data_IF_297189316274
#
_entry.id   IF_297189316274
#
_cell.length_a   1.000
_cell.length_b   1.000
_cell.length_c   1.000
_cell.angle_alpha   90.00
_cell.angle_beta   90.00
_cell.angle_gamma   90.00
#
_symmetry.space_group_name_H-M   'P 1'
#
loop_
_entity.id
_entity.type
_entity.pdbx_description
1 polymer ?
#
# COMPACT_ATOMS: atom_id res chain seq x y z
N UNK A 1 1.88 -11.60 -26.72
CA UNK A 1 2.52 -11.26 -27.89
C UNK A 1 1.57 -10.63 -29.08
N UNK A 2 1.58 -9.83 -29.78
CA UNK A 2 0.54 -9.56 -31.05
C UNK A 2 1.35 -9.39 -32.22
N UNK A 3 1.18 -10.84 -32.57
CA UNK A 3 1.60 -11.31 -34.23
C UNK A 3 0.35 -11.30 -35.29
N UNK A 4 1.44 -10.46 -36.04
CA UNK A 4 0.91 -10.21 -37.44
C UNK A 4 0.64 -11.60 -38.29
N UNK A 5 -0.64 -11.98 -38.63
CA UNK A 5 -0.79 -13.50 -39.14
C UNK A 5 -0.24 -13.43 -40.57
N UNK A 6 0.08 -14.77 -41.11
CA UNK A 6 1.30 -14.61 -42.55
C UNK A 6 0.13 -14.52 -43.50
N UNK A 7 -1.35 -15.43 -43.12
CA UNK A 7 -2.18 -15.48 -43.99
C UNK A 7 -2.35 -13.91 -44.62
N UNK A 8 -2.61 -12.81 -44.42
CA UNK A 8 -3.09 -11.83 -44.54
C UNK A 8 -2.13 -11.31 -45.69
N UNK A 9 -2.98 -10.43 -47.04
CA UNK A 9 -2.59 -9.59 -47.67
C UNK A 9 -2.07 -7.99 -47.01
N UNK A 10 -1.02 -7.17 -48.12
CA UNK A 10 0.23 -6.22 -47.38
C UNK A 10 -0.86 -5.26 -46.76
N UNK A 11 -2.01 -4.79 -47.35
CA UNK A 11 -2.57 -4.09 -47.00
C UNK A 11 -3.74 -3.70 -45.67
N UNK A 12 -4.10 -5.00 -45.22
CA UNK A 12 -4.96 -5.48 -44.41
C UNK A 12 -3.67 -5.94 -42.94
N UNK A 13 -2.30 -6.45 -43.37
CA UNK A 13 -1.36 -6.39 -42.73
C UNK A 13 -1.05 -4.56 -42.30
N UNK A 14 -0.38 -3.66 -43.03
CA UNK A 14 -0.44 -2.20 -43.01
C UNK A 14 -1.61 -1.58 -41.68
N UNK A 15 -2.62 -1.61 -42.26
CA UNK A 15 -3.46 -1.33 -41.63
C UNK A 15 -3.44 -2.12 -40.19
N UNK A 16 -3.50 -2.79 -39.32
CA UNK A 16 -3.08 -3.50 -38.42
C UNK A 16 -1.82 -3.54 -38.26
N UNK A 17 -0.97 -2.99 -38.36
CA UNK A 17 0.02 -2.59 -37.97
C UNK A 17 0.09 -1.06 -37.42
N UNK A 18 -0.72 -0.39 -38.40
CA UNK A 18 -0.95 1.23 -38.00
C UNK A 18 -1.66 1.63 -36.69
N UNK A 19 -2.95 0.36 -36.71
CA UNK A 19 -3.65 0.37 -35.03
C UNK A 19 -2.81 0.26 -34.10
N UNK A 20 -1.75 -0.76 -34.33
CA UNK A 20 -0.65 -1.22 -33.13
C UNK A 20 -0.06 -0.29 -32.80
N UNK A 21 0.81 0.15 -33.61
CA UNK A 21 2.03 1.59 -33.63
C UNK A 21 1.36 2.96 -32.93
N UNK A 22 0.10 3.04 -32.69
CA UNK A 22 -0.61 4.18 -32.60
C UNK A 22 -0.85 4.05 -31.17
N UNK A 23 -0.17 3.17 -30.43
CA UNK A 23 0.13 3.18 -28.57
C UNK A 23 1.12 2.49 -28.24
N UNK A 24 1.94 2.66 -29.12
CA UNK A 24 3.67 2.47 -28.55
C UNK A 24 4.40 4.06 -29.10
N UNK A 25 5.33 3.75 -28.45
CA UNK A 25 6.56 5.07 -28.40
C UNK A 25 7.78 3.83 -29.17
N UNK A 26 8.29 4.91 -30.18
CA UNK A 26 9.96 4.33 -31.06
C UNK A 26 10.76 5.31 -30.95
N UNK A 27 11.79 5.31 -30.85
CA UNK A 27 12.84 6.34 -31.04
C UNK A 27 12.58 6.69 -32.66
N UNK A 28 12.71 8.33 -32.75
CA UNK A 28 12.56 8.93 -33.88
C UNK A 28 13.46 8.05 -35.23
N UNK A 29 14.09 7.15 -35.16
CA UNK A 29 14.50 6.69 -36.12
C UNK A 29 13.93 5.00 -36.34
N UNK A 30 12.84 5.10 -35.73
CA UNK A 30 12.42 3.56 -35.40
C UNK A 30 11.21 4.37 -35.93
N UNK A 31 10.62 5.56 -35.80
CA UNK A 31 9.02 5.83 -36.25
C UNK A 31 9.17 6.14 -37.80
N UNK A 32 10.31 6.50 -38.19
CA UNK A 32 10.93 6.72 -39.98
C UNK A 32 10.54 5.45 -40.14
N UNK A 33 11.14 4.86 -40.00
CA UNK A 33 11.77 2.75 -40.47
C UNK A 33 10.20 2.47 -40.60
N UNK A 34 9.10 2.88 -39.76
CA UNK A 34 7.85 2.13 -39.38
C UNK A 34 6.95 2.97 -40.36
N UNK A 35 7.18 4.25 -41.04
CA UNK A 35 6.13 4.97 -41.52
C UNK A 35 6.69 4.82 -43.09
N UNK A 36 8.45 4.20 -43.33
CA UNK A 36 8.45 3.70 -44.36
C UNK A 36 7.74 2.44 -44.90
N UNK A 37 8.12 1.70 -43.75
CA UNK A 37 6.98 0.27 -44.15
C UNK A 37 5.47 0.29 -44.37
N UNK A 38 5.19 1.33 -43.31
CA UNK A 38 3.58 1.64 -43.56
C UNK A 38 3.24 2.07 -45.26
N UNK A 39 4.24 2.82 -45.82
CA UNK A 39 3.89 3.35 -46.94
C UNK A 39 4.35 2.12 -48.43
N UNK A 40 5.25 1.31 -48.03
CA UNK A 40 5.64 0.38 -49.45
C UNK A 40 4.58 0.14 -49.59
N UNK A 41 4.34 0.18 -51.13
CA UNK A 41 3.42 -0.55 -51.63
C UNK A 41 4.11 -1.50 -52.79
N UNK A 42 4.74 -2.15 -52.25
CA UNK A 42 5.68 -3.09 -53.32
C UNK A 42 6.41 -3.98 -52.16
N UNK A 43 6.40 -4.49 -50.80
CA UNK A 43 6.90 -4.83 -50.09
C UNK A 43 6.79 -6.66 -49.89
N UNK A 44 7.23 -7.46 -49.93
CA UNK A 44 6.69 -9.00 -49.30
C UNK A 44 5.94 -9.04 -47.96
N UNK A 45 5.11 -9.61 -48.00
CA UNK A 45 4.10 -9.70 -46.45
C UNK A 45 5.07 -10.29 -45.64
N UNK A 46 6.43 -11.28 -45.94
CA UNK A 46 7.25 -11.88 -45.28
C UNK A 46 8.54 -11.35 -44.39
N UNK A 47 8.74 -10.38 -45.22
CA UNK A 47 9.69 -9.33 -45.27
C UNK A 47 8.91 -7.99 -43.88
N UNK A 48 7.75 -7.75 -44.12
CA UNK A 48 7.43 -6.74 -44.06
C UNK A 48 6.79 -7.12 -42.33
N UNK A 49 6.41 -8.44 -41.93
CA UNK A 49 6.51 -8.81 -40.72
C UNK A 49 7.58 -9.12 -39.77
N UNK A 50 8.72 -9.38 -40.71
CA UNK A 50 10.11 -9.48 -40.22
C UNK A 50 10.39 -8.07 -39.53
N UNK A 51 10.35 -7.15 -40.15
CA UNK A 51 11.21 -5.91 -39.72
C UNK A 51 10.06 -5.48 -39.18
N UNK A 52 8.75 -5.14 -39.00
CA UNK A 52 7.56 -4.85 -38.00
C UNK A 52 8.21 -5.42 -36.66
N UNK A 53 8.23 -6.52 -36.71
CA UNK A 53 8.37 -7.38 -35.26
C UNK A 53 9.89 -7.01 -35.09
N UNK A 54 11.06 -6.68 -35.67
CA UNK A 54 12.24 -6.80 -35.14
C UNK A 54 12.00 -4.79 -34.45
N UNK A 55 11.40 -4.37 -35.20
CA UNK A 55 10.93 -2.59 -34.57
C UNK A 55 10.28 -2.67 -32.79
N UNK A 56 9.12 -3.08 -33.30
CA UNK A 56 8.06 -3.44 -32.10
C UNK A 56 8.81 -3.87 -31.25
N UNK A 57 9.66 -4.90 -31.48
CA UNK A 57 10.36 -5.36 -30.25
C UNK A 57 11.32 -4.73 -29.15
N UNK A 58 11.68 -3.54 -30.07
CA UNK A 58 12.61 -2.51 -29.59
C UNK A 58 11.83 -0.89 -28.98
N UNK A 59 10.01 -1.28 -28.91
CA UNK A 59 9.50 -0.28 -28.50
C UNK A 59 9.07 -0.54 -27.10
N UNK A 60 9.06 0.74 -26.62
CA UNK A 60 7.99 0.79 -25.06
C UNK A 60 6.61 0.79 -25.50
N UNK A 61 5.74 -0.28 -24.51
CA UNK A 61 4.54 -0.48 -24.50
C UNK A 61 3.24 0.26 -23.55
N UNK A 62 1.95 0.24 -23.45
CA UNK A 62 1.10 1.08 -22.52
C UNK A 62 1.40 1.06 -21.41
N UNK A 63 2.18 0.31 -20.60
CA UNK A 63 2.83 0.58 -19.62
C UNK A 63 3.67 1.84 -19.63
N UNK A 64 4.23 2.52 -20.27
CA UNK A 64 4.76 3.85 -20.68
C UNK A 64 3.90 5.34 -20.52
N UNK A 65 2.13 4.82 -20.87
CA UNK A 65 1.53 5.53 -20.83
C UNK A 65 0.87 5.79 -19.01
N UNK A 66 0.88 4.71 -18.72
CA UNK A 66 0.21 4.54 -17.18
C UNK A 66 1.72 4.95 -16.44
N UNK A 67 2.47 4.78 -16.84
CA UNK A 67 3.77 5.34 -16.27
C UNK A 67 4.12 6.51 -16.29
N UNK A 68 4.04 7.63 -17.60
CA UNK A 68 3.73 8.95 -17.53
C UNK A 68 2.38 9.62 -16.55
N UNK A 69 1.48 8.53 -16.33
CA UNK A 69 0.01 9.21 -15.87
C UNK A 69 1.04 9.14 -14.47
N UNK A 70 1.00 8.05 -13.80
CA UNK A 70 1.49 7.87 -12.62
C UNK A 70 2.86 8.77 -11.84
N UNK A 71 3.52 9.30 -12.86
CA UNK A 71 5.12 9.79 -13.02
C UNK A 71 3.90 11.27 -12.85
N UNK A 72 3.33 11.72 -13.63
CA UNK A 72 2.26 13.21 -13.29
C UNK A 72 1.90 12.91 -12.25
N UNK A 73 1.10 12.21 -11.64
CA UNK A 73 0.48 12.22 -10.48
C UNK A 73 1.12 12.15 -9.92
N UNK A 74 2.46 11.98 -9.54
CA UNK A 74 3.26 11.70 -8.73
C UNK A 74 4.07 13.22 -8.49
N UNK A 75 4.35 14.07 -9.45
CA UNK A 75 4.71 14.90 -10.00
C UNK A 75 3.58 16.14 -8.90
N UNK A 76 2.55 15.60 -9.48
CA UNK A 76 1.45 17.19 -9.16
C UNK A 76 0.93 16.40 -7.84
N UNK A 77 1.29 15.91 -7.36
CA UNK A 77 0.20 15.02 -5.61
C UNK A 77 1.52 15.03 -5.10
N UNK A 78 2.50 13.97 -4.97
CA UNK A 78 3.25 13.41 -4.25
C UNK A 78 4.77 14.45 -3.99
N UNK A 79 5.07 14.84 -4.87
CA UNK A 79 6.07 15.88 -4.98
C UNK A 79 5.42 17.18 -3.51
N UNK A 80 4.27 17.41 -3.25
CA UNK A 80 3.85 18.01 -2.44
C UNK A 80 3.76 16.91 -0.97
N UNK A 81 3.65 16.08 -1.28
CA UNK A 81 3.85 15.00 0.22
C UNK A 81 5.13 14.71 0.88
N UNK A 82 5.96 14.40 -0.46
CA UNK A 82 7.17 14.40 -0.29
C UNK A 82 8.42 15.79 0.71
N UNK A 83 7.19 16.91 0.21
CA UNK A 83 8.02 18.01 0.88
C UNK A 83 7.68 18.09 2.40
N UNK A 84 7.15 16.95 2.98
CA UNK A 84 6.28 17.11 4.45
C UNK A 84 7.46 16.68 5.08
N UNK A 85 8.44 17.10 5.31
CA UNK A 85 9.99 16.43 6.57
C UNK A 85 8.82 16.25 7.83
N UNK A 86 9.49 15.69 8.48
CA UNK A 86 8.78 15.03 10.09
C UNK A 86 8.69 16.61 10.93
N UNK A 87 9.35 17.67 10.31
CA UNK A 87 9.58 18.83 10.89
C UNK A 87 8.21 19.61 10.96
N UNK A 88 7.44 19.76 10.10
CA UNK A 88 5.99 20.61 9.83
C UNK A 88 4.89 19.45 11.31
N UNK A 89 5.44 18.14 11.13
CA UNK A 89 4.49 17.26 12.31
C UNK A 89 4.75 17.65 13.21
N UNK A 90 6.19 17.27 13.98
CA UNK A 90 6.64 17.73 14.89
C UNK A 90 6.48 18.89 15.80
N UNK A 91 5.89 20.20 14.74
CA UNK A 91 6.10 21.57 15.00
C UNK A 91 3.99 21.82 15.00
N UNK A 92 3.41 21.11 14.64
CA UNK A 92 1.42 20.97 14.72
C UNK A 92 1.43 20.18 15.95
N UNK A 93 2.14 19.21 16.81
CA UNK A 93 2.32 18.30 17.41
C UNK A 93 2.48 19.01 18.83
N UNK A 94 3.43 19.67 18.64
CA UNK A 94 3.89 20.86 19.82
C UNK A 94 3.44 22.10 20.12
N UNK A 95 2.62 22.41 18.74
CA UNK A 95 1.75 23.80 19.01
C UNK A 95 -0.07 23.06 19.69
N UNK A 96 -0.27 22.01 19.24
CA UNK A 96 -1.52 21.33 20.19
C UNK A 96 -0.98 20.88 21.45
N UNK A 97 0.06 20.84 22.04
CA UNK A 97 0.25 20.78 23.41
C UNK A 97 0.13 21.87 24.13
N UNK A 98 0.86 22.72 23.44
CA UNK A 98 1.22 24.20 23.67
C UNK A 98 -0.38 24.83 24.34
N UNK A 99 -1.67 24.44 23.15
CA UNK A 99 -2.99 25.25 23.23
C UNK A 99 -3.51 24.28 24.45
N UNK A 100 -3.12 23.06 24.19
CA UNK A 100 -4.27 21.80 25.47
C UNK A 100 -3.21 23.02 26.96
N UNK A 101 -2.15 22.69 27.23
CA UNK A 101 -1.63 23.79 28.38
C UNK A 101 -2.16 25.41 28.34
N UNK A 102 -2.38 25.95 27.76
CA UNK A 102 -2.57 27.49 27.93
C UNK A 102 -4.20 27.18 27.80
N UNK A 103 -5.42 26.38 27.61
CA UNK A 103 -6.53 26.16 27.91
C UNK A 103 -6.63 25.74 29.64
N UNK A 104 -5.98 25.08 29.93
CA UNK A 104 -5.65 24.47 31.26
C UNK A 104 -5.24 25.33 32.36
N UNK A 105 -4.22 26.14 31.66
CA UNK A 105 -3.45 27.62 32.62
C UNK A 105 -4.83 28.52 33.18
N UNK A 106 -5.00 29.21 31.74
CA UNK A 106 -5.99 29.83 31.83
C UNK A 106 -7.83 30.29 32.08
N UNK A 107 -8.41 29.04 32.91
CA UNK A 107 -10.16 29.08 32.75
C UNK A 107 -10.77 29.85 32.06
N UNK A 108 -10.59 29.69 30.41
CA UNK A 108 -11.24 30.59 29.49
C UNK A 108 -12.91 30.02 29.87
N UNK A 109 -13.10 31.77 29.57
CA UNK A 109 -14.82 31.41 29.88
C UNK A 109 -15.91 30.53 29.42
N UNK A 110 -16.73 30.42 29.88
CA UNK A 110 -18.31 29.26 29.79
C UNK A 110 -18.48 29.37 27.90
N UNK A 111 -18.26 30.28 27.27
CA UNK A 111 -18.55 30.45 25.51
C UNK A 111 -17.79 29.58 25.14
N UNK A 112 -16.21 30.01 25.29
CA UNK A 112 -15.57 29.25 24.79
C UNK A 112 -14.95 28.07 25.30
N UNK A 113 -15.55 27.46 26.27
CA UNK A 113 -15.53 26.19 27.34
C UNK A 113 -16.73 25.43 25.70
N UNK A 114 -17.73 26.00 25.46
CA UNK A 114 -18.39 25.08 24.45
C UNK A 114 -18.16 24.84 23.14
N UNK A 115 -17.42 25.53 22.34
CA UNK A 115 -16.51 25.53 21.20
C UNK A 115 -15.15 25.03 21.48
N UNK A 116 -14.93 25.21 22.74
CA UNK A 116 -13.48 24.32 22.59
C UNK A 116 -13.75 22.61 23.18
N UNK A 117 -14.82 22.30 23.48
CA UNK A 117 -15.56 20.63 23.56
C UNK A 117 -15.99 19.98 22.68
N UNK A 118 -16.45 21.30 21.66
CA UNK A 118 -16.60 20.57 20.31
C UNK A 118 -15.59 19.88 19.82
N UNK A 119 -14.75 20.87 19.70
CA UNK A 119 -12.86 21.18 19.27
C UNK A 119 -12.52 20.07 20.03
N UNK A 120 -12.30 20.03 21.07
CA UNK A 120 -11.58 18.83 21.94
C UNK A 120 -12.85 17.03 21.97
N UNK A 121 -13.98 17.17 21.05
CA UNK A 121 -14.46 15.78 20.89
C UNK A 121 -13.68 15.59 19.59
N UNK A 122 -13.84 16.48 18.24
CA UNK A 122 -13.30 16.53 16.94
C UNK A 122 -11.75 16.08 17.29
N UNK A 123 -11.38 16.56 18.17
CA UNK A 123 -9.72 16.46 18.24
C UNK A 123 -9.27 15.08 18.90
N UNK A 124 -10.49 14.46 19.80
CA UNK A 124 -10.20 13.44 20.45
C UNK A 124 -10.52 11.79 19.85
N UNK A 125 -11.62 11.68 18.84
CA UNK A 125 -12.04 11.35 17.54
C UNK A 125 -10.96 11.48 16.27
N UNK A 126 -10.14 12.14 16.10
CA UNK A 126 -8.96 12.00 15.12
C UNK A 126 -7.74 11.82 16.00
N UNK A 127 -7.76 11.77 16.95
CA UNK A 127 -6.33 11.08 18.00
C UNK A 127 -6.86 9.62 17.75
N UNK A 128 -8.06 9.44 18.30
CA UNK A 128 -8.13 8.03 18.46
C UNK A 128 -8.12 7.51 17.23
N UNK A 129 -8.43 7.70 15.83
CA UNK A 129 -8.32 7.22 14.39
C UNK A 129 -7.00 7.67 14.50
N UNK A 130 -5.60 8.51 14.41
CA UNK A 130 -3.98 8.20 14.35
C UNK A 130 -4.25 6.98 15.43
N UNK A 131 -4.12 7.16 16.99
CA UNK A 131 -3.69 5.96 17.57
C UNK A 131 -4.03 4.27 17.06
N UNK A 132 -5.38 4.33 16.66
CA UNK A 132 -6.07 3.38 15.81
C UNK A 132 -5.13 2.72 14.26
N UNK A 133 -4.77 3.85 13.44
CA UNK A 133 -4.32 3.50 12.71
C UNK A 133 -2.45 3.32 12.69
N UNK A 134 -1.82 3.67 14.18
CA UNK A 134 -0.70 3.28 13.98
C UNK A 134 -0.71 1.59 14.09
N UNK A 135 -1.34 1.27 14.61
CA UNK A 135 -1.80 -0.16 15.13
C UNK A 135 -1.50 -0.98 13.88
N UNK A 136 -1.58 -0.61 12.82
CA UNK A 136 -1.15 -1.19 11.39
C UNK A 136 0.07 -1.01 10.96
N UNK A 137 0.77 0.05 11.54
CA UNK A 137 2.24 1.07 10.53
C UNK A 137 3.24 -0.21 10.99
N UNK A 138 3.38 -1.08 11.72
CA UNK A 138 4.78 -2.20 11.75
C UNK A 138 4.15 -3.80 10.85
N UNK A 139 2.81 -4.03 11.05
CA UNK A 139 2.13 -5.02 10.07
C UNK A 139 2.50 -4.31 8.63
N UNK A 140 2.32 -3.29 8.28
CA UNK A 140 2.52 -2.60 7.25
C UNK A 140 3.68 -2.79 6.44
N UNK A 141 4.35 -2.11 7.33
CA UNK A 141 6.00 -1.97 6.66
C UNK A 141 6.74 -3.24 7.20
N UNK A 142 6.05 -4.26 7.89
CA UNK A 142 6.84 -5.93 7.66
C UNK A 142 6.30 -6.46 6.17
N UNK A 143 5.28 -6.37 5.58
CA UNK A 143 4.85 -6.41 4.53
C UNK A 143 5.72 -6.32 3.17
N UNK A 144 5.91 -4.62 3.02
CA UNK A 144 6.30 -3.96 2.34
C UNK A 144 7.90 -4.31 2.12
N UNK A 145 8.80 -4.81 3.55
CA UNK A 145 9.86 -5.14 3.66
C UNK A 145 9.94 -6.72 2.60
N UNK A 146 9.12 -7.31 3.38
CA UNK A 146 9.16 -8.86 2.91
C UNK A 146 9.07 -8.98 1.22
N UNK A 147 7.92 -8.14 0.67
CA UNK A 147 7.69 -8.73 -0.48
C UNK A 147 8.10 -7.90 -2.29
N UNK A 148 7.90 -6.25 -1.54
CA UNK A 148 8.43 -5.13 -2.21
C UNK A 148 9.89 -5.34 -3.05
N UNK A 149 10.59 -5.59 -2.27
CA UNK A 149 12.29 -6.06 -2.73
C UNK A 149 12.53 -7.08 -3.84
N UNK A 150 10.95 -7.86 -3.97
CA UNK A 150 11.04 -8.91 -4.77
C UNK A 150 10.38 -8.72 -5.67
N UNK A 151 9.23 -7.81 -5.81
CA UNK A 151 8.85 -7.35 -6.89
C UNK A 151 8.79 -6.03 -7.82
N UNK A 152 10.02 -5.06 -7.48
CA UNK A 152 9.90 -3.95 -7.79
C UNK A 152 11.12 -4.16 -9.08
N UNK A 153 11.47 -5.19 -9.27
CA UNK A 153 12.06 -5.77 -10.60
C UNK A 153 11.48 -5.68 -11.86
N UNK A 154 10.28 -6.68 -11.32
CA UNK A 154 8.96 -7.18 -12.38
C UNK A 154 8.18 -6.09 -12.48
N UNK A 155 7.97 -5.29 -11.17
CA UNK A 155 6.84 -4.37 -11.45
C UNK A 155 7.36 -3.07 -10.43
N UNK A 156 8.14 -2.35 -11.42
CA UNK A 156 8.48 -1.16 -10.92
C UNK A 156 7.73 -0.05 -10.77
N UNK A 157 6.06 -0.25 -11.14
CA UNK A 157 4.89 0.56 -10.47
C UNK A 157 4.29 0.68 -9.11
N UNK A 158 5.24 -0.17 -8.30
CA UNK A 158 4.92 -0.17 -6.75
C UNK A 158 5.89 0.78 -6.51
N UNK A 159 7.07 1.42 -6.76
CA UNK A 159 7.28 2.54 -6.74
C UNK A 159 6.69 3.56 -6.52
N UNK A 160 5.74 3.72 -7.36
CA UNK A 160 5.02 4.98 -7.20
C UNK A 160 4.09 4.95 -6.45
N UNK A 161 3.55 3.92 -5.39
CA UNK A 161 2.53 3.59 -4.70
C UNK A 161 3.35 3.63 -3.12
N UNK A 162 4.53 3.64 -3.05
CA UNK A 162 5.76 3.63 -1.87
C UNK A 162 5.84 4.78 -1.88
N UNK A 163 5.49 5.80 -1.01
CA UNK A 163 5.80 6.76 -0.60
C UNK A 163 7.34 6.88 0.21
N UNK A 164 8.01 7.88 0.12
CA UNK A 164 9.41 8.02 0.75
C UNK A 164 9.43 7.56 2.21
N UNK A 165 8.82 8.28 2.94
CA UNK A 165 8.64 7.73 4.63
C UNK A 165 8.17 6.24 4.92
N UNK A 166 7.48 5.64 3.76
CA UNK A 166 7.33 4.01 3.93
C UNK A 166 8.39 3.43 3.10
N UNK A 167 9.64 4.27 2.57
CA UNK A 167 10.26 3.29 2.21
C UNK A 167 11.88 3.30 3.42
N UNK A 168 11.85 4.56 3.63
CA UNK A 168 12.62 4.95 5.16
C UNK A 168 12.20 3.93 6.03
N UNK A 169 10.91 3.67 6.09
CA UNK A 169 10.48 2.83 7.36
C UNK A 169 11.25 1.64 7.20
N UNK A 170 10.51 1.13 6.02
CA UNK A 170 11.02 -0.36 5.29
C UNK A 170 12.54 -0.25 5.54
N UNK A 171 13.51 0.63 5.20
CA UNK A 171 14.90 0.32 5.10
C UNK A 171 15.41 0.57 6.57
N UNK A 172 14.95 1.21 7.17
CA UNK A 172 15.21 1.00 8.82
C UNK A 172 14.66 -0.67 9.52
N UNK A 173 13.24 -0.64 9.09
CA UNK A 173 13.05 -2.14 9.52
C UNK A 173 14.09 -3.07 9.08
N UNK A 174 14.59 -3.25 7.84
CA UNK A 174 15.35 -3.96 7.36
C UNK A 174 16.81 -4.24 7.97
N UNK A 175 17.39 -2.84 8.36
CA UNK A 175 18.11 -3.11 9.20
C UNK A 175 17.89 -3.43 10.88
N UNK A 176 16.92 -2.94 11.13
CA UNK A 176 16.34 -3.26 12.55
C UNK A 176 15.29 -4.01 12.96
N UNK A 177 15.48 -5.46 12.46
CA UNK A 177 14.14 -5.57 12.21
C UNK A 177 13.66 -6.62 13.99
N UNK A 178 14.74 -6.65 14.44
CA UNK A 178 13.98 -7.21 15.88
C UNK A 178 13.52 -6.11 16.75
N UNK A 179 14.71 -4.74 16.55
CA UNK A 179 13.94 -3.42 17.31
C UNK A 179 12.86 -3.41 17.35
N UNK A 180 11.93 -2.98 16.06
CA UNK A 180 10.49 -3.36 15.09
C UNK A 180 9.62 -4.53 16.13
N UNK A 181 10.18 -5.70 16.01
CA UNK A 181 9.27 -6.84 16.12
C UNK A 181 9.45 -6.75 17.88
N UNK A 182 10.82 -6.66 18.35
CA UNK A 182 10.16 -6.83 19.89
C UNK A 182 9.35 -5.63 20.50
N UNK A 183 10.23 -4.48 20.19
CA UNK A 183 9.50 -3.63 20.54
C UNK A 183 8.00 -3.18 20.59
N UNK A 184 7.23 -3.66 19.60
CA UNK A 184 6.01 -3.57 18.95
C UNK A 184 5.13 -4.74 19.61
N UNK A 185 6.11 -6.10 19.56
CA UNK A 185 4.93 -7.31 20.10
C UNK A 185 5.25 -6.97 21.73
N UNK A 186 6.28 -6.91 22.38
CA UNK A 186 6.05 -6.29 24.01
C UNK A 186 5.67 -5.44 24.23
N UNK A 187 5.98 -4.20 23.39
CA UNK A 187 4.77 -3.11 23.94
C UNK A 187 3.38 -3.26 23.81
N UNK A 188 3.34 -3.22 22.55
CA UNK A 188 1.79 -3.70 22.40
C UNK A 188 1.11 -4.91 23.47
N UNK A 189 2.40 -5.81 23.62
CA UNK A 189 1.48 -7.30 24.65
C UNK A 189 1.24 -6.36 26.14
N UNK A 190 1.97 -5.95 26.77
CA UNK A 190 2.32 -5.13 28.42
C UNK A 190 1.60 -4.12 28.53
N UNK A 191 1.70 -3.04 27.18
CA UNK A 191 0.88 -1.89 27.35
C UNK A 191 -0.81 -2.16 27.66
N UNK A 192 -1.00 -2.87 26.36
CA UNK A 192 -2.74 -3.08 25.87
C UNK A 192 -3.27 -4.19 26.75
N UNK A 193 -2.55 -5.02 27.27
CA UNK A 193 -3.66 -6.40 27.53
C UNK A 193 -2.90 -6.26 29.11
N UNK A 194 -1.94 -6.16 29.50
CA UNK A 194 -1.51 -5.79 30.98
C UNK A 194 -1.76 -4.64 31.68
N UNK A 195 -1.34 -3.49 31.30
CA UNK A 195 -1.71 -2.44 31.49
C UNK A 195 -3.20 -1.39 31.13
N UNK A 196 -3.58 -2.15 30.16
CA UNK A 196 -5.00 -1.63 29.00
C UNK A 196 -4.90 -0.09 29.13
N UNK A 197 -4.11 0.23 28.39
CA UNK A 197 -2.96 1.41 27.90
C UNK A 197 -3.41 1.38 26.72
N UNK A 198 -3.38 2.21 25.70
CA UNK A 198 -3.83 3.52 26.27
C UNK A 198 -5.78 3.57 26.93
N UNK A 199 -6.11 4.44 27.08
CA UNK A 199 -7.83 4.51 27.90
C UNK A 199 -8.46 4.00 27.01
N UNK A 200 -8.49 4.84 25.65
CA UNK A 200 -9.76 4.59 24.43
C UNK A 200 -9.82 3.16 23.68
N UNK A 201 -10.78 2.45 24.18
CA UNK A 201 -11.02 0.73 24.00
C UNK A 201 -10.78 0.87 22.75
N UNK A 202 -10.96 2.13 21.35
CA UNK A 202 -11.07 1.80 20.24
C UNK A 202 -9.31 1.58 19.94
N UNK A 203 -8.59 2.25 20.18
CA UNK A 203 -7.56 2.62 20.02
C UNK A 203 -6.58 0.73 20.09
N UNK A 204 -6.84 0.65 21.62
CA UNK A 204 -6.73 -0.51 22.16
C UNK A 204 -7.30 -2.13 21.40
N UNK A 205 -8.11 -2.00 20.66
CA UNK A 205 -9.07 -3.30 19.71
C UNK A 205 -8.09 -2.69 18.80
N UNK A 206 -7.83 -1.57 17.90
CA UNK A 206 -7.15 -2.11 16.70
C UNK A 206 -5.48 -1.97 16.91
N UNK A 207 -5.15 -2.03 17.98
CA UNK A 207 -3.77 -2.39 18.43
C UNK A 207 -3.83 -4.06 18.98
N UNK A 208 -4.55 -5.01 19.66
CA UNK A 208 -4.64 -6.09 19.43
C UNK A 208 -4.77 -6.74 17.98
N UNK A 209 -5.86 -6.22 16.97
CA UNK A 209 -5.97 -6.80 15.87
C UNK A 209 -4.64 -6.30 15.12
N UNK A 210 -3.68 -5.39 14.92
CA UNK A 210 -2.41 -5.00 14.47
C UNK A 210 -1.66 -6.01 14.73
N UNK A 211 -1.49 -6.37 15.77
CA UNK A 211 -1.08 -7.31 16.82
C UNK A 211 -1.02 -8.84 15.87
N UNK A 212 -2.77 -9.19 15.87
CA UNK A 212 -3.10 -10.59 15.42
C UNK A 212 -2.53 -10.51 13.79
N UNK A 213 -2.90 -9.40 13.38
CA UNK A 213 -2.41 -9.06 11.79
C UNK A 213 -0.77 -9.41 11.44
N UNK A 214 0.19 -9.04 12.17
CA UNK A 214 1.79 -8.97 12.51
C UNK A 214 1.95 -10.65 12.48
N UNK A 215 0.94 -11.55 13.55
CA UNK A 215 1.48 -12.86 13.86
C UNK A 215 0.76 -13.69 12.92
N UNK A 216 -0.08 -13.47 11.56
CA UNK A 216 -0.59 -14.19 10.68
C UNK A 216 0.08 -13.77 9.62
N UNK A 217 0.90 -13.06 9.64
CA UNK A 217 1.96 -12.43 8.28
C UNK A 217 3.18 -13.54 8.34
N UNK A 218 3.66 -14.41 9.28
CA UNK A 218 3.89 -15.36 9.56
C UNK A 218 4.01 -16.37 8.45
N UNK A 219 2.52 -16.45 8.03
CA UNK A 219 1.88 -17.47 7.26
C UNK A 219 2.47 -17.58 5.80
N UNK A 220 2.10 -16.33 5.00
CA UNK A 220 2.56 -16.29 4.31
C UNK A 220 3.67 -15.85 3.48
N UNK A 221 4.59 -15.19 4.49
CA UNK A 221 6.19 -15.69 5.03
C UNK A 221 7.15 -17.16 4.66
N UNK A 222 6.47 -17.99 5.86
CA UNK A 222 6.76 -19.26 5.78
C UNK A 222 6.77 -19.56 4.27
N UNK A 223 5.76 -19.92 3.73
CA UNK A 223 4.87 -20.03 2.36
C UNK A 223 6.08 -19.69 1.18
N UNK A 224 6.40 -18.15 1.53
CA UNK A 224 7.39 -17.56 0.45
C UNK A 224 9.10 -18.01 0.70
N UNK A 225 9.57 -18.83 2.02
CA UNK A 225 10.44 -19.33 2.44
C UNK A 225 10.51 -20.26 1.43
N UNK A 226 9.24 -21.68 1.89
CA UNK A 226 9.29 -22.40 1.09
C UNK A 226 9.28 -22.75 -0.13
N UNK A 227 8.24 -21.73 -0.92
CA UNK A 227 9.06 -21.77 -2.27
C UNK A 227 9.93 -20.95 -3.01
N UNK A 228 10.73 -20.42 -2.29
CA UNK A 228 11.72 -19.97 -3.11
C UNK A 228 12.62 -20.88 -2.44
N UNK A 229 12.85 -22.09 -1.47
CA UNK A 229 14.00 -23.12 -1.58
C UNK A 229 13.41 -24.19 -2.50
N UNK A 230 12.37 -24.22 -3.19
CA UNK A 230 11.78 -25.27 -4.06
C UNK A 230 13.04 -25.24 -5.56
N UNK A 231 13.64 -25.77 -5.86
CA UNK A 231 14.30 -25.83 -6.97
C UNK A 231 13.42 -26.16 -9.02
N UNK A 232 12.05 -26.48 -8.42
CA UNK A 232 11.49 -27.19 -9.54
C UNK A 232 10.76 -25.51 -9.53
N UNK A 233 10.91 -24.77 -9.19
CA UNK A 233 9.93 -23.71 -9.68
C UNK A 233 10.82 -22.58 -10.19
N UNK A 234 9.88 -21.99 -11.57
CA UNK A 234 10.80 -21.18 -12.55
C UNK A 234 11.04 -19.69 -11.52
N UNK A 235 11.41 -18.87 -12.06
CA UNK A 235 11.33 -17.30 -11.59
C UNK A 235 10.26 -16.71 -11.64
N UNK A 236 9.70 -16.87 -12.89
CA UNK A 236 8.08 -16.29 -13.21
C UNK A 236 7.31 -16.53 -11.82
N UNK A 237 6.92 -18.12 -12.30
CA UNK A 237 6.48 -18.52 -10.75
C UNK A 237 6.73 -18.14 -9.19
N UNK A 238 7.76 -17.81 -9.36
CA UNK A 238 8.45 -17.61 -7.61
C UNK A 238 7.89 -16.04 -7.94
N UNK A 239 7.95 -14.99 -8.74
CA UNK A 239 7.56 -13.28 -8.79
C UNK A 239 6.14 -13.61 -8.74
N UNK A 240 5.26 -14.39 -9.35
CA UNK A 240 3.60 -14.45 -9.57
C UNK A 240 3.33 -14.82 -8.14
N UNK A 241 3.83 -15.55 -7.20
CA UNK A 241 3.34 -16.54 -6.18
C UNK A 241 4.03 -15.16 -5.15
N UNK A 242 5.01 -14.38 -5.27
CA UNK A 242 4.84 -13.20 -4.51
C UNK A 242 4.26 -11.87 -4.26
N UNK A 243 3.34 -11.78 -5.85
CA UNK A 243 2.49 -11.17 -6.05
C UNK A 243 1.42 -11.64 -5.61
N UNK A 244 0.46 -12.62 -5.71
CA UNK A 244 -0.36 -13.11 -5.01
C UNK A 244 -0.02 -13.05 -3.51
N UNK A 245 1.01 -13.57 -2.78
CA UNK A 245 0.91 -13.18 -1.10
C UNK A 245 1.00 -11.67 -0.64
N UNK A 246 1.60 -11.14 -1.74
CA UNK A 246 1.48 -9.46 -1.31
C UNK A 246 -0.15 -9.38 -1.12
N UNK A 247 -0.31 -9.62 -2.75
CA UNK A 247 -1.78 -8.91 -2.76
C UNK A 247 -2.70 -9.44 -1.46
N UNK A 248 -2.54 -11.26 -0.72
CA UNK A 248 -3.42 -11.75 0.14
C UNK A 248 -3.39 -10.48 1.43
N UNK A 249 -1.90 -10.14 1.43
CA UNK A 249 -1.64 -9.15 2.99
C UNK A 249 -2.19 -8.24 3.17
N UNK A 250 -1.94 -7.57 1.55
CA UNK A 250 -2.94 -6.24 1.64
C UNK A 250 -4.52 -6.67 1.86
N UNK A 251 -5.08 -7.10 1.39
CA UNK A 251 -6.62 -7.59 1.34
C UNK A 251 -6.69 -8.07 2.84
N UNK A 252 -6.17 -8.06 3.91
CA UNK A 252 -6.13 -8.28 5.32
C UNK A 252 -6.15 -6.86 6.22
N UNK A 253 -4.63 -6.07 5.40
CA UNK A 253 -4.62 -4.78 6.33
C UNK A 253 -5.44 -3.92 5.88
N UNK A 254 -5.44 -3.53 4.47
CA UNK A 254 -6.18 -2.55 4.17
C UNK A 254 -7.94 -2.46 4.64
N UNK A 255 -8.94 -3.31 5.08
CA UNK A 255 -10.14 -3.08 5.50
C UNK A 255 -9.81 -3.18 6.69
N UNK A 256 -9.11 -3.33 7.64
CA UNK A 256 -8.23 -3.03 8.97
C UNK A 256 -8.13 -1.24 9.08
N UNK A 257 -7.03 -0.84 8.29
CA UNK A 257 -6.91 0.57 7.68
C UNK A 257 -8.21 1.51 7.76
N UNK A 258 -9.02 1.26 6.79
CA UNK A 258 -10.43 1.51 6.43
C UNK A 258 -11.32 1.93 7.99
N UNK A 259 -11.01 0.91 8.27
CA UNK A 259 -11.91 0.46 9.81
C UNK A 259 -11.66 1.60 10.84
N UNK A 260 -10.09 1.82 10.92
CA UNK A 260 -9.52 3.01 12.05
C UNK A 260 -9.70 4.17 11.28
N UNK A 261 -9.72 4.64 9.87
CA UNK A 261 -10.08 6.28 9.11
C UNK A 261 -11.30 6.42 9.52
N UNK A 262 -12.16 5.10 9.57
CA UNK A 262 -13.72 5.37 9.65
C UNK A 262 -14.87 5.46 10.88
N UNK A 263 -13.53 5.19 11.73
CA UNK A 263 -14.01 4.96 13.48
C UNK A 263 -15.35 3.67 13.70
N UNK A 264 -14.53 2.55 13.08
CA UNK A 264 -15.60 1.73 12.90
C UNK A 264 -15.03 0.54 13.27
N UNK A 265 -15.76 -0.92 14.28
CA UNK A 265 -14.97 -1.92 14.29
C UNK A 265 -15.75 -2.83 12.92
N UNK A 266 -15.27 -3.83 12.97
CA UNK A 266 -15.56 -5.18 11.99
C UNK A 266 -16.98 -5.28 12.82
N UNK A 267 -17.87 -5.61 11.14
CA UNK A 267 -18.84 -6.48 11.22
C UNK A 267 -19.09 -7.95 12.12
N UNK A 268 -17.85 -8.53 11.43
CA UNK A 268 -17.34 -10.16 12.20
C UNK A 268 -17.65 -10.21 13.21
N UNK A 269 -18.85 -11.19 14.45
CA UNK A 269 -18.81 -11.21 15.65
C UNK A 269 -17.37 -11.75 16.04
N UNK A 270 -16.90 -12.82 15.07
CA UNK A 270 -15.82 -13.74 15.64
C UNK A 270 -14.46 -12.56 15.80
N UNK A 271 -14.44 -12.05 14.96
CA UNK A 271 -13.13 -11.72 15.12
C UNK A 271 -13.45 -10.06 16.19
N UNK A 272 -14.60 -9.37 16.17
CA UNK A 272 -14.66 -8.77 17.33
C UNK A 272 -14.39 -9.63 19.05
N UNK A 273 -15.53 -10.30 18.73
CA UNK A 273 -15.23 -11.30 19.98
C UNK A 273 -13.25 -11.61 20.44
N UNK A 274 -12.64 -12.57 19.07
CA UNK A 274 -11.18 -12.44 19.62
C UNK A 274 -10.47 -11.36 19.99
N UNK A 275 -10.71 -9.96 19.67
CA UNK A 275 -9.97 -8.90 19.87
C UNK A 275 -10.65 -8.42 21.45
N UNK A 276 -11.86 -8.64 21.93
CA UNK A 276 -12.79 -8.50 22.99
C UNK A 276 -12.28 -8.84 23.76
N UNK A 277 -12.21 -10.34 24.07
CA UNK A 277 -11.52 -11.38 25.10
C UNK A 277 -10.50 -10.47 25.49
N UNK A 278 -9.75 -9.88 24.85
CA UNK A 278 -8.02 -9.54 24.99
C UNK A 278 -8.14 -7.58 26.04
N UNK A 279 -8.78 -7.06 25.60
CA UNK A 279 -9.11 -5.88 25.31
C UNK A 279 -10.37 -5.28 26.47
N UNK A 280 -11.23 -6.32 26.81
CA UNK A 280 -12.80 -6.34 27.14
C UNK A 280 -13.76 -5.54 26.75
N UNK A 281 -15.08 -5.91 27.10
CA UNK A 281 -16.26 -5.42 26.43
C UNK A 281 -16.44 -4.10 26.93
N UNK A 282 -17.16 -3.26 26.19
CA UNK A 282 -17.58 -1.85 26.98
C UNK A 282 -19.06 -2.17 27.84
N UNK A 283 -18.77 -2.01 29.24
CA UNK A 283 -19.40 -2.08 30.39
C UNK A 283 -21.29 -2.33 29.56
N UNK A 284 -21.27 -1.19 28.95
CA UNK A 284 -23.30 -0.53 28.52
C UNK A 284 -23.70 -1.91 27.70
N UNK A 285 -23.18 -3.07 27.25
CA UNK A 285 -23.26 -4.46 26.26
C UNK A 285 -23.23 -5.70 27.35
N UNK A 286 -24.09 -6.10 28.02
CA UNK A 286 -24.12 -6.86 29.02
C UNK A 286 -24.11 -8.11 28.57
N UNK A 287 -23.08 -8.99 27.87
CA UNK A 287 -22.73 -10.65 28.01
C UNK A 287 -22.66 -10.97 29.26
N UNK A 288 -23.36 -12.05 29.70
CA UNK A 288 -23.16 -12.62 30.64
C UNK A 288 -22.65 -14.06 30.24
N UNK A 289 -21.64 -14.49 30.28
CA UNK A 289 -21.23 -15.50 29.92
C UNK A 289 -21.63 -16.93 30.02
N UNK A 290 -22.39 -17.22 30.54
CA UNK A 290 -23.39 -18.60 31.04
C UNK A 290 -24.67 -18.90 30.36
N UNK A 291 -25.13 -18.08 29.09
CA UNK A 291 -26.56 -18.37 29.00
C UNK A 291 -26.21 -18.64 27.69
N UNK A 292 -25.79 -19.92 27.25
CA UNK A 292 -25.34 -20.96 25.72
C UNK A 292 -26.54 -22.39 26.88
#
# INVERSE_FOLDING_TARGET
MIQLDINNDLESLQLKASLIIRDMQFSHENAQKLKELILAENMDTVDFIREFNAIVRTSKSHHWKIAILLNNLKERYIHELELISWTPIILICLGLILLLFLIKKFKLKKVIKKSIRKFFKISLNLIERIGALFAYFVPLVSIYAAYVPRLIGSYPYLNFIFPEFLRDSVDFYIRYPWVFNYIYFFGMMYGVMLFKKPKPRFIRFHLVRGLMLFAFQGIPDACVKAFQSSESLTQDQIVSTNLCLFAINLSWILPCIYQAITHTYPRSSFIRDAVEINVGRDKDDGFKWWNR
#
